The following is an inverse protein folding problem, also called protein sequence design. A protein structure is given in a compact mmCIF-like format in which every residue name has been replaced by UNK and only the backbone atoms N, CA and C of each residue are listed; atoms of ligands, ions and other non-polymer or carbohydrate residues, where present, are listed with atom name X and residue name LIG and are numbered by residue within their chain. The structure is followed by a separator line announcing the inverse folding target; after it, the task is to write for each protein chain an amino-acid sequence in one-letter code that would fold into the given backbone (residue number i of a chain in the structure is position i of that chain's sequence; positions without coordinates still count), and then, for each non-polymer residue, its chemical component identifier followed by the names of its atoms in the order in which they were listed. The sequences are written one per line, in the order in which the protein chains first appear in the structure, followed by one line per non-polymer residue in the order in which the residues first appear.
data_IF_505613060498
#
_entry.id   IF_505613060498
#
_cell.length_a   1.000
_cell.length_b   1.000
_cell.length_c   1.000
_cell.angle_alpha   90.00
_cell.angle_beta   90.00
_cell.angle_gamma   90.00
#
_symmetry.space_group_name_H-M   'P 1'
#
loop_
_entity.id
_entity.type
_entity.pdbx_description
1 polymer ?
#
# COMPACT_ATOMS: atom_id res chain seq x y z
N UNK A 1 6.56 -26.29 -2.74
CA UNK A 1 5.68 -25.90 -3.74
C UNK A 1 4.60 -25.13 -3.82
N UNK A 2 4.07 -24.42 -4.44
CA UNK A 2 2.89 -23.22 -3.99
C UNK A 2 1.65 -24.27 -4.11
N UNK A 3 1.01 -23.63 -3.07
CA UNK A 3 -0.48 -23.72 -2.82
C UNK A 3 -1.39 -24.19 -4.05
N UNK A 4 -2.25 -25.09 -4.18
CA UNK A 4 -3.23 -24.61 -5.34
C UNK A 4 -4.19 -23.44 -5.43
N UNK A 5 -4.22 -22.81 -4.12
CA UNK A 5 -4.97 -21.72 -3.70
C UNK A 5 -4.11 -20.54 -3.84
N UNK A 6 -2.53 -20.39 -3.88
CA UNK A 6 -1.62 -19.33 -4.57
C UNK A 6 -1.66 -19.69 -5.89
N UNK A 7 -1.37 -20.33 -6.45
CA UNK A 7 -1.66 -20.30 -8.05
C UNK A 7 -3.12 -20.08 -8.58
N UNK A 8 -4.25 -20.14 -7.90
CA UNK A 8 -5.48 -19.28 -8.21
C UNK A 8 -5.90 -18.09 -8.60
N UNK A 9 -5.02 -17.76 -7.22
CA UNK A 9 -4.45 -15.87 -6.83
C UNK A 9 -3.89 -15.76 -7.90
N UNK A 10 -2.41 -16.21 -8.22
CA UNK A 10 -1.87 -15.78 -9.04
C UNK A 10 -2.31 -15.67 -10.37
N UNK A 11 -2.52 -16.42 -10.69
CA UNK A 11 -3.30 -16.92 -11.81
C UNK A 11 -4.84 -15.03 -12.09
N UNK A 12 -5.02 -14.80 -11.15
CA UNK A 12 -6.05 -13.88 -11.40
C UNK A 12 -5.85 -12.50 -11.25
N UNK A 13 -4.23 -12.56 -10.38
CA UNK A 13 -3.55 -10.87 -10.35
C UNK A 13 -3.47 -10.88 -11.91
N UNK A 14 -2.41 -12.11 -12.80
CA UNK A 14 -2.23 -12.03 -14.38
C UNK A 14 -3.37 -11.71 -15.31
N UNK A 15 -4.59 -12.47 -15.02
CA UNK A 15 -5.41 -11.99 -15.59
C UNK A 15 -6.23 -10.75 -15.96
N UNK A 16 -6.38 -10.08 -14.65
CA UNK A 16 -7.05 -8.77 -14.39
C UNK A 16 -5.84 -7.71 -14.11
N UNK A 17 -4.57 -7.89 -13.82
CA UNK A 17 -3.50 -6.97 -13.93
C UNK A 17 -4.02 -5.17 -14.52
N UNK A 18 -4.23 -5.46 -15.80
CA UNK A 18 -4.89 -4.29 -16.84
C UNK A 18 -6.55 -4.00 -17.11
N UNK A 19 -7.59 -5.18 -16.49
CA UNK A 19 -8.88 -4.52 -16.80
C UNK A 19 -9.40 -5.00 -15.30
N UNK A 20 -10.69 -4.68 -15.23
CA UNK A 20 -11.71 -4.80 -14.33
C UNK A 20 -11.88 -5.99 -13.96
N UNK A 21 -12.05 -6.69 -12.93
CA UNK A 21 -12.15 -7.99 -12.50
C UNK A 21 -13.95 -8.22 -12.42
N UNK A 22 -14.69 -9.17 -12.84
CA UNK A 22 -16.00 -9.35 -12.59
C UNK A 22 -16.42 -9.78 -11.35
N UNK A 23 -17.36 -9.50 -10.09
CA UNK A 23 -17.54 -9.03 -8.96
C UNK A 23 -17.64 -10.62 -8.62
N UNK A 24 -18.57 -11.48 -9.40
CA UNK A 24 -18.46 -12.86 -9.13
C UNK A 24 -17.29 -13.73 -9.15
N UNK A 25 -16.48 -13.25 -10.16
CA UNK A 25 -14.98 -13.78 -10.20
C UNK A 25 -14.17 -13.43 -8.84
N UNK A 26 -14.10 -12.23 -8.27
CA UNK A 26 -13.77 -12.06 -7.00
C UNK A 26 -14.34 -12.50 -6.19
N UNK A 27 -15.62 -12.70 -6.14
CA UNK A 27 -16.60 -13.02 -4.94
C UNK A 27 -16.27 -14.59 -4.90
N UNK A 28 -16.40 -15.68 -5.67
CA UNK A 28 -16.08 -17.06 -5.60
C UNK A 28 -14.75 -17.45 -5.20
N UNK A 29 -13.69 -16.72 -5.54
CA UNK A 29 -12.06 -17.02 -5.42
C UNK A 29 -12.08 -16.13 -3.74
N UNK A 30 -12.55 -15.35 -3.42
CA UNK A 30 -13.07 -14.61 -1.69
C UNK A 30 -13.51 -15.65 -0.88
N UNK A 31 -14.65 -15.98 -1.23
CA UNK A 31 -15.06 -17.40 -0.71
C UNK A 31 -14.39 -18.48 0.05
N UNK A 32 -13.72 -18.93 -1.09
CA UNK A 32 -12.68 -20.13 -1.08
C UNK A 32 -11.15 -19.73 -0.19
N UNK A 33 -10.99 -18.41 -0.23
CA UNK A 33 -9.56 -17.87 0.40
C UNK A 33 -10.07 -17.51 2.32
N UNK A 34 -11.42 -17.35 2.06
CA UNK A 34 -11.84 -17.09 3.65
C UNK A 34 -12.06 -18.87 4.12
N UNK A 35 -12.57 -19.63 3.45
CA UNK A 35 -12.80 -21.29 3.89
C UNK A 35 -11.53 -21.52 3.94
N UNK A 36 -10.07 -21.40 3.40
CA UNK A 36 -8.67 -21.59 3.87
C UNK A 36 -8.49 -21.45 5.03
N UNK A 37 -8.43 -19.75 5.01
CA UNK A 37 -8.36 -18.61 6.50
C UNK A 37 -8.84 -19.53 7.36
N UNK A 38 -10.26 -19.59 7.00
CA UNK A 38 -11.17 -19.79 8.77
C UNK A 38 -10.45 -21.46 9.32
N UNK A 39 -9.88 -22.38 8.15
CA UNK A 39 -9.47 -23.49 8.36
C UNK A 39 -7.91 -23.33 9.17
N UNK A 40 -7.35 -22.59 8.51
CA UNK A 40 -5.92 -22.98 9.23
C UNK A 40 -5.08 -21.67 10.04
N UNK A 41 -5.55 -20.12 10.14
CA UNK A 41 -5.32 -19.47 11.10
C UNK A 41 -6.17 -19.51 11.97
N UNK A 42 -5.61 -20.48 12.74
CA UNK A 42 -6.56 -20.73 14.23
C UNK A 42 -7.29 -19.68 15.14
N UNK A 43 -6.12 -18.32 15.23
CA UNK A 43 -6.55 -16.85 16.02
C UNK A 43 -7.60 -16.19 15.12
N UNK A 44 -7.69 -16.42 13.44
CA UNK A 44 -8.68 -15.87 12.69
C UNK A 44 -10.18 -16.59 12.90
N UNK A 45 -9.90 -17.93 13.05
CA UNK A 45 -10.57 -18.76 13.33
C UNK A 45 -11.95 -18.61 14.30
N UNK A 46 -11.16 -18.07 15.47
CA UNK A 46 -11.93 -17.63 16.81
C UNK A 46 -12.68 -16.31 16.52
N UNK A 47 -12.21 -15.25 16.04
CA UNK A 47 -12.59 -14.05 15.51
C UNK A 47 -13.92 -14.36 15.09
N UNK A 48 -13.55 -15.20 13.79
CA UNK A 48 -14.98 -15.35 13.08
C UNK A 48 -15.83 -16.16 13.96
N UNK A 49 -16.42 -16.90 14.53
CA UNK A 49 -16.58 -17.76 15.24
C UNK A 49 -17.53 -16.92 15.88
N UNK A 50 -16.55 -15.52 17.13
CA UNK A 50 -17.38 -14.81 17.68
C UNK A 50 -18.26 -13.83 16.98
N UNK A 51 -18.00 -14.01 15.98
CA UNK A 51 -18.59 -12.74 14.94
C UNK A 51 -20.03 -14.09 13.89
N UNK A 52 -20.25 -14.91 14.42
CA UNK A 52 -21.02 -15.68 13.90
C UNK A 52 -21.08 -16.19 12.62
N UNK A 53 -20.01 -16.38 12.12
CA UNK A 53 -18.96 -16.43 10.76
C UNK A 53 -18.53 -18.11 10.47
N UNK A 54 -18.73 -18.67 9.70
CA UNK A 54 -17.95 -19.05 8.86
C UNK A 54 -18.48 -19.55 7.30
N UNK A 55 -17.62 -20.57 7.41
CA UNK A 55 -17.62 -20.74 5.22
C UNK A 55 -19.15 -21.45 5.09
N UNK A 56 -19.86 -22.19 6.06
CA UNK A 56 -21.32 -22.20 5.65
C UNK A 56 -22.19 -21.11 5.99
N UNK A 57 -21.91 -19.79 5.86
CA UNK A 57 -22.90 -19.17 6.43
C UNK A 57 -22.61 -17.78 5.38
N UNK A 58 -20.93 -17.59 5.50
CA UNK A 58 -20.86 -16.25 4.51
C UNK A 58 -20.93 -16.68 2.91
N UNK A 59 -22.06 -15.97 2.38
CA UNK A 59 -22.21 -16.27 0.94
C UNK A 59 -21.78 -15.13 0.08
N UNK A 60 -21.28 -13.43 0.94
CA UNK A 60 -20.68 -12.84 0.31
C UNK A 60 -19.39 -12.28 0.35
N UNK A 61 -18.45 -11.99 -0.38
CA UNK A 61 -17.30 -11.49 0.49
C UNK A 61 -17.13 -10.41 1.05
N UNK A 62 -18.44 -9.26 1.27
CA UNK A 62 -18.69 -8.34 2.13
C UNK A 62 -18.95 -8.89 3.20
N UNK A 63 -19.36 -10.29 3.36
CA UNK A 63 -19.34 -10.57 4.96
C UNK A 63 -18.51 -11.41 5.38
N UNK A 64 -17.44 -11.65 4.94
CA UNK A 64 -16.18 -11.97 5.64
C UNK A 64 -15.84 -11.35 6.67
N UNK A 65 -15.77 -11.37 7.63
CA UNK A 65 -15.35 -11.01 9.10
C UNK A 65 -13.89 -10.14 8.90
N UNK A 66 -13.79 -8.39 8.81
CA UNK A 66 -12.79 -8.04 9.10
C UNK A 66 -12.25 -7.88 10.23
N UNK A 67 -10.73 -8.58 10.25
CA UNK A 67 -9.58 -8.15 11.34
C UNK A 67 -9.03 -7.13 11.73
N UNK A 68 -9.27 -6.26 12.52
CA UNK A 68 -9.09 -4.96 12.94
C UNK A 68 -7.43 -4.81 12.58
N UNK A 69 -6.93 -3.78 12.07
CA UNK A 69 -5.54 -3.72 11.60
C UNK A 69 -4.70 -3.47 12.84
N UNK A 70 -5.11 -3.42 14.13
CA UNK A 70 -4.01 -3.59 15.40
C UNK A 70 -4.28 -4.68 15.67
N UNK A 71 -4.69 -5.78 15.40
CA UNK A 71 -4.71 -6.93 15.98
C UNK A 71 -3.17 -7.55 15.57
N UNK A 72 -2.97 -7.17 14.25
CA UNK A 72 -1.63 -7.48 13.61
C UNK A 72 -0.35 -7.04 14.73
N UNK A 73 -0.61 -6.41 15.83
CA UNK A 73 0.43 -6.08 17.29
C UNK A 73 0.51 -7.20 18.23
N UNK A 74 -0.61 -7.78 18.65
CA UNK A 74 -0.97 -8.84 19.32
C UNK A 74 -0.87 -10.09 18.81
N UNK A 75 -0.79 -10.38 18.02
CA UNK A 75 -1.53 -11.72 17.49
C UNK A 75 -0.28 -12.00 16.01
N UNK A 76 -0.24 -13.86 15.96
CA UNK A 76 0.34 -13.65 14.73
C UNK A 76 -0.77 -14.31 14.10
N UNK A 77 -0.95 -13.94 12.84
CA UNK A 77 -2.15 -14.08 11.82
C UNK A 77 -1.59 -14.46 10.97
N UNK A 78 -1.82 -15.87 10.42
CA UNK A 78 -1.34 -16.83 9.33
C UNK A 78 -1.86 -17.88 9.23
N UNK A 79 -2.09 -18.40 8.08
CA UNK A 79 -2.76 -19.44 7.31
C UNK A 79 -2.15 -20.52 6.95
N UNK A 80 -0.34 -20.27 7.49
CA UNK A 80 0.17 -21.52 7.34
C UNK A 80 1.13 -21.93 8.14
N UNK A 81 2.12 -22.96 8.70
CA UNK A 81 3.17 -23.11 10.07
C UNK A 81 3.46 -22.32 9.85
N UNK A 82 3.76 -21.68 11.39
CA UNK A 82 4.18 -20.58 11.40
C UNK A 82 5.99 -20.21 11.33
N UNK A 83 6.46 -21.80 11.38
CA UNK A 83 7.90 -22.07 10.89
C UNK A 83 8.46 -21.96 9.59
N UNK A 84 7.38 -21.93 8.67
CA UNK A 84 7.37 -21.83 7.22
C UNK A 84 7.58 -20.15 7.44
N UNK A 85 8.00 -19.32 8.01
CA UNK A 85 8.05 -17.56 7.48
C UNK A 85 9.55 -17.75 7.30
N UNK A 86 9.44 -16.87 6.37
CA UNK A 86 10.83 -16.65 5.47
C UNK A 86 11.04 -14.98 5.46
N UNK A 87 9.31 -14.37 5.87
CA UNK A 87 9.93 -12.84 5.67
C UNK A 87 8.54 -12.54 6.88
N UNK A 88 8.98 -11.30 7.52
CA UNK A 88 8.45 -10.34 8.72
C UNK A 88 8.54 -9.17 7.86
N UNK A 89 7.36 -8.64 7.12
CA UNK A 89 7.26 -6.89 7.28
C UNK A 89 6.69 -6.31 9.11
N UNK A 90 7.37 -5.19 9.05
CA UNK A 90 6.91 -4.56 10.36
C UNK A 90 6.42 -3.18 10.10
N UNK A 91 5.18 -2.26 11.18
CA UNK A 91 5.14 -1.35 10.91
C UNK A 91 5.19 -0.37 11.26
N UNK A 92 5.64 0.80 11.14
CA UNK A 92 6.43 1.79 12.14
C UNK A 92 6.12 2.36 13.50
N UNK A 93 7.17 1.90 14.15
CA UNK A 93 6.81 2.14 15.52
C UNK A 93 7.67 3.18 16.36
N UNK A 94 7.34 3.55 17.32
CA UNK A 94 8.10 4.58 18.48
C UNK A 94 8.92 3.24 19.07
N UNK A 95 10.13 3.91 19.55
CA UNK A 95 11.02 2.99 20.46
C UNK A 95 10.58 2.67 21.24
N UNK A 96 10.01 0.99 21.48
CA UNK A 96 9.48 0.69 23.13
C UNK A 96 8.16 0.25 23.14
N UNK A 97 7.58 0.33 21.71
CA UNK A 97 6.32 -0.23 21.60
C UNK A 97 6.07 -1.31 20.54
N UNK A 98 5.44 -2.22 21.10
CA UNK A 98 5.33 -3.46 20.09
C UNK A 98 4.40 -2.74 18.58
N UNK A 99 5.39 -3.24 17.62
CA UNK A 99 5.18 -3.39 16.28
C UNK A 99 4.50 -4.36 15.50
N UNK A 100 3.03 -4.08 14.54
CA UNK A 100 2.43 -4.78 14.10
C UNK A 100 3.36 -5.51 13.17
N UNK A 101 2.76 -6.84 13.02
CA UNK A 101 3.82 -7.87 12.16
C UNK A 101 3.06 -8.58 11.32
N UNK A 102 3.66 -8.50 9.86
CA UNK A 102 2.76 -9.62 8.72
C UNK A 102 4.38 -10.71 8.16
N UNK A 103 3.34 -11.81 8.51
CA UNK A 103 4.51 -12.80 8.49
C UNK A 103 4.08 -13.83 6.74
N UNK A 104 5.02 -13.87 6.23
CA UNK A 104 4.98 -14.71 4.34
C UNK A 104 5.40 -15.90 5.20
N UNK A 105 5.21 -17.17 3.92
CA UNK A 105 5.78 -18.08 4.10
C UNK A 105 6.63 -18.00 2.67
N UNK A 106 5.90 -16.77 1.91
CA UNK A 106 6.54 -16.39 0.51
C UNK A 106 6.24 -15.47 0.10
N UNK A 107 7.17 -14.68 -0.61
CA UNK A 107 6.70 -13.24 -1.24
C UNK A 107 6.34 -13.00 -2.98
N UNK A 108 5.64 -14.37 -3.02
CA UNK A 108 5.19 -14.48 -4.51
C UNK A 108 4.20 -13.78 -4.71
N UNK A 109 3.24 -13.54 -4.44
CA UNK A 109 2.15 -12.74 -4.38
C UNK A 109 1.99 -11.65 -3.73
N UNK A 110 2.56 -10.97 -3.13
CA UNK A 110 3.24 -9.63 -2.52
C UNK A 110 3.35 -9.10 -4.08
N UNK A 111 4.67 -10.02 -4.23
CA UNK A 111 5.48 -9.40 -5.80
C UNK A 111 4.98 -9.21 -6.89
N UNK A 112 3.71 -10.15 -7.27
CA UNK A 112 3.14 -10.46 -7.90
C UNK A 112 1.86 -9.11 -8.10
N UNK A 113 1.22 -8.88 -6.89
CA UNK A 113 0.22 -7.30 -6.66
C UNK A 113 1.15 -6.53 -7.23
N UNK A 114 2.21 -6.18 -5.94
CA UNK A 114 2.81 -4.74 -5.81
C UNK A 114 3.15 -4.35 -7.50
N UNK A 115 3.65 -5.38 -8.32
CA UNK A 115 4.56 -5.00 -9.27
C UNK A 115 3.26 -4.75 -10.35
N UNK A 116 2.12 -5.59 -10.13
CA UNK A 116 0.90 -5.54 -11.72
C UNK A 116 0.33 -4.34 -11.42
N UNK A 117 0.16 -3.57 -9.65
CA UNK A 117 -0.57 -2.40 -9.40
C UNK A 117 0.11 -1.19 -9.79
N UNK A 118 1.70 -1.46 -9.16
CA UNK A 118 2.40 0.06 -9.82
C UNK A 118 2.51 -0.04 -11.57
N UNK A 119 2.62 -0.69 -12.15
CA UNK A 119 2.67 -0.79 -13.76
C UNK A 119 1.18 0.28 -14.34
N UNK A 120 0.23 -0.89 -13.67
CA UNK A 120 -1.44 0.22 -13.67
C UNK A 120 -1.61 1.61 -13.63
N UNK A 121 -0.83 1.85 -12.35
CA UNK A 121 -1.34 2.98 -11.94
C UNK A 121 -0.21 3.91 -12.22
N UNK A 122 1.12 3.82 -11.86
CA UNK A 122 2.43 4.92 -12.02
C UNK A 122 3.45 4.43 -13.22
N UNK A 123 2.92 3.73 -13.87
CA UNK A 123 3.53 3.14 -15.69
C UNK A 123 2.81 2.74 -16.94
N UNK A 124 1.38 3.52 -16.50
CA UNK A 124 0.56 3.12 -17.17
C UNK A 124 0.57 3.16 -19.30
N UNK A 125 1.48 3.86 -19.59
CA UNK A 125 2.40 4.24 -20.72
C UNK A 125 3.91 3.56 -20.91
N UNK A 126 4.49 2.79 -19.67
CA UNK A 126 5.66 2.13 -20.04
C UNK A 126 6.73 3.16 -20.37
N UNK A 127 6.84 4.17 -19.67
CA UNK A 127 8.43 5.18 -20.05
C UNK A 127 9.42 4.82 -19.95
N UNK A 128 10.69 5.28 -20.28
CA UNK A 128 11.70 4.99 -19.95
C UNK A 128 12.40 5.79 -18.71
N UNK A 129 12.37 5.87 -17.54
CA UNK A 129 13.27 6.66 -16.64
C UNK A 129 14.26 6.32 -15.59
N UNK A 130 14.81 7.58 -15.35
CA UNK A 130 15.55 7.83 -14.06
C UNK A 130 15.12 7.45 -12.99
N UNK A 131 15.77 6.88 -12.10
CA UNK A 131 14.93 5.77 -10.88
C UNK A 131 15.33 6.23 -9.82
N UNK A 132 15.12 7.36 -8.94
CA UNK A 132 15.19 7.96 -7.65
C UNK A 132 14.51 7.81 -6.53
N UNK A 133 14.99 7.30 -5.67
CA UNK A 133 14.18 6.58 -4.11
C UNK A 133 14.73 7.17 -3.12
N UNK A 134 13.64 8.63 -2.54
CA UNK A 134 13.81 9.09 -1.36
C UNK A 134 13.17 8.01 -0.53
N UNK A 135 13.84 7.13 -0.05
CA UNK A 135 13.67 5.80 1.21
C UNK A 135 15.00 4.78 1.44
N UNK A 136 15.00 4.46 2.10
CA UNK A 136 15.96 3.22 2.57
C UNK A 136 15.94 2.12 1.87
N UNK A 137 17.38 1.94 1.15
CA UNK A 137 17.47 0.47 0.26
C UNK A 137 17.01 -1.31 1.72
N UNK A 138 16.44 -2.00 0.94
CA UNK A 138 16.18 -3.18 1.15
C UNK A 138 17.19 -3.63 2.36
N UNK A 139 18.88 -3.52 2.08
CA UNK A 139 19.54 -4.05 2.72
C UNK A 139 19.52 -3.43 3.96
N UNK A 140 19.24 -1.77 3.98
CA UNK A 140 19.35 -1.09 5.77
C UNK A 140 18.16 -1.27 6.49
N UNK A 141 17.10 -1.94 5.96
CA UNK A 141 15.45 -1.94 6.13
C UNK A 141 14.59 -2.57 5.73
N UNK A 142 15.55 -4.29 6.43
CA UNK A 142 14.88 -5.36 6.25
C UNK A 142 13.32 -5.75 6.33
N UNK A 143 13.09 -5.03 7.43
CA UNK A 143 11.23 -5.10 7.53
C UNK A 143 10.85 -4.49 7.48
N UNK A 144 10.92 -3.29 6.41
CA UNK A 144 9.94 -2.09 5.78
C UNK A 144 9.69 -2.91 4.54
N UNK A 145 7.60 -3.27 4.73
CA UNK A 145 7.69 -3.27 3.14
C UNK A 145 7.44 -2.48 2.07
N UNK A 146 7.55 -1.06 2.38
CA UNK A 146 7.85 0.19 1.30
C UNK A 146 9.52 -0.32 1.06
N UNK A 147 10.09 -0.32 1.89
CA UNK A 147 11.64 -0.26 1.27
C UNK A 147 11.75 -1.71 0.12
N UNK A 148 11.52 -3.20 0.48
CA UNK A 148 11.27 -4.08 -0.40
C UNK A 148 10.45 -4.16 -1.82
N UNK A 149 9.19 -3.17 -1.71
CA UNK A 149 8.75 -2.56 -2.67
C UNK A 149 9.28 -2.07 -3.73
N UNK A 150 10.39 -1.03 -2.95
CA UNK A 150 11.33 -0.23 -3.94
C UNK A 150 12.40 -1.05 -4.51
N UNK A 151 12.81 -2.04 -3.49
CA UNK A 151 13.63 -3.29 -4.41
C UNK A 151 13.29 -4.03 -5.23
N UNK A 152 12.07 -4.42 -5.39
CA UNK A 152 11.52 -5.00 -6.24
C UNK A 152 10.96 -4.51 -7.43
N UNK A 153 10.85 -2.67 -7.47
CA UNK A 153 10.65 -2.22 -8.64
C UNK A 153 12.37 -1.85 -9.21
N UNK A 154 13.06 -1.91 -8.34
CA UNK A 154 14.67 -1.60 -8.75
C UNK A 154 14.77 -2.62 -9.63
N UNK A 155 15.14 -3.86 -9.14
CA UNK A 155 14.98 -5.61 -9.88
C UNK A 155 14.21 -5.21 -11.11
N UNK A 156 12.83 -5.28 -11.53
CA UNK A 156 11.90 -5.27 -12.36
C UNK A 156 11.95 -4.18 -13.49
N UNK A 157 12.21 -3.10 -13.20
CA UNK A 157 11.82 -1.41 -14.01
C UNK A 157 13.26 -0.56 -13.97
N UNK A 158 13.97 -0.37 -13.00
CA UNK A 158 15.20 0.17 -13.31
C UNK A 158 16.43 -0.42 -13.58
N UNK A 159 16.22 -2.41 -13.80
CA UNK A 159 17.58 -2.95 -13.76
C UNK A 159 18.69 -2.94 -12.41
N UNK A 160 18.53 -2.74 -11.12
CA UNK A 160 19.15 -2.49 -10.38
C UNK A 160 19.79 -1.47 -10.48
N UNK A 161 19.48 -0.35 -10.82
CA UNK A 161 20.43 1.16 -11.42
C UNK A 161 19.52 1.96 -10.92
N UNK A 162 18.60 1.77 -10.09
CA UNK A 162 17.57 3.11 -8.93
C UNK A 162 18.65 3.27 -7.63
N UNK A 163 18.99 4.94 -7.68
CA UNK A 163 19.42 5.70 -6.73
C UNK A 163 18.86 5.62 -5.72
N UNK A 164 19.34 5.29 -4.18
CA UNK A 164 18.83 5.48 -2.61
C UNK A 164 19.48 6.81 -2.34
N UNK A 165 18.21 7.50 -1.50
CA UNK A 165 19.07 8.89 -1.07
C UNK A 165 19.09 8.70 0.50
N UNK A 166 18.12 7.84 1.28
CA UNK A 166 18.12 8.17 2.70
C UNK A 166 18.99 6.73 3.00
N UNK A 167 19.88 7.11 4.20
CA UNK A 167 20.11 6.00 5.10
C UNK A 167 20.03 5.92 6.64
N UNK A 168 20.28 5.14 6.98
CA UNK A 168 20.38 4.86 8.51
C UNK A 168 20.38 6.48 9.28
N UNK A 169 21.64 7.22 8.75
CA UNK A 169 22.03 8.33 9.49
C UNK A 169 21.35 9.87 9.06
N UNK A 170 21.37 9.62 7.89
CA UNK A 170 20.57 10.98 7.05
C UNK A 170 19.98 11.06 5.81
N UNK A 171 19.11 11.46 5.37
CA UNK A 171 18.75 12.08 4.03
C UNK A 171 19.48 13.14 2.86
N UNK A 172 20.31 12.33 1.84
CA UNK A 172 21.05 12.81 1.07
C UNK A 172 20.54 13.93 -0.08
N UNK A 173 20.09 14.84 -0.13
CA UNK A 173 18.90 15.81 -0.44
C UNK A 173 19.92 16.95 -1.20
N UNK A 174 21.08 17.02 -0.84
CA UNK A 174 22.42 17.68 -1.26
C UNK A 174 22.36 16.60 -2.78
N UNK A 175 22.76 15.16 -2.43
CA UNK A 175 23.18 14.51 -3.67
C UNK A 175 21.87 14.07 -5.00
N UNK A 176 20.74 14.43 -4.02
CA UNK A 176 19.32 14.15 -4.73
C UNK A 176 19.09 15.56 -5.66
N UNK A 177 19.25 16.54 -5.17
CA UNK A 177 18.78 17.85 -5.76
C UNK A 177 20.32 17.91 -6.94
N UNK A 178 21.47 17.71 -6.58
CA UNK A 178 22.87 17.50 -7.77
C UNK A 178 22.30 16.25 -9.15
N UNK A 179 21.47 15.09 -9.20
CA UNK A 179 21.33 14.34 -9.60
C UNK A 179 19.93 14.54 -10.58
N UNK A 180 19.39 14.87 -9.72
CA UNK A 180 17.56 15.59 -10.35
C UNK A 180 18.28 16.91 -11.55
N UNK A 181 19.01 17.64 -10.80
CA UNK A 181 19.40 18.92 -11.43
C UNK A 181 20.01 18.39 -12.97
N UNK A 182 21.22 17.36 -12.56
CA UNK A 182 22.48 16.43 -14.33
C UNK A 182 21.04 15.65 -15.20
N UNK A 183 19.87 15.54 -14.66
CA UNK A 183 18.82 14.11 -15.62
C UNK A 183 18.84 15.03 -16.53
N UNK A 184 18.79 13.82 -17.90
CA UNK A 184 19.07 14.50 -19.30
C UNK A 184 18.04 13.70 -20.14
N UNK A 185 16.88 12.60 -19.12
CA UNK A 185 15.74 12.30 -19.34
C UNK A 185 14.57 12.23 -18.17
N UNK A 186 13.55 12.02 -18.29
CA UNK A 186 12.79 11.78 -17.87
C UNK A 186 13.09 11.04 -16.21
N UNK A 187 12.32 11.56 -15.14
CA UNK A 187 12.97 10.62 -13.73
C UNK A 187 11.58 10.21 -13.57
N UNK A 188 11.93 8.97 -12.44
CA UNK A 188 10.97 9.01 -11.46
C UNK A 188 11.28 9.31 -9.85
N UNK A 189 10.73 9.54 -9.03
CA UNK A 189 11.14 9.82 -7.70
C UNK A 189 10.12 8.96 -7.21
N UNK A 190 10.19 7.85 -6.12
CA UNK A 190 9.45 7.21 -5.13
C UNK A 190 9.77 7.71 -3.56
N UNK A 191 9.21 8.13 -3.04
CA UNK A 191 9.69 8.75 -1.32
C UNK A 191 8.77 8.64 -0.21
N UNK A 192 8.63 8.37 0.77
CA UNK A 192 7.37 9.32 1.91
C UNK A 192 7.00 10.42 1.76
N UNK A 193 5.87 10.78 1.75
CA UNK A 193 5.35 12.30 1.85
C UNK A 193 6.23 12.56 2.80
N UNK A 194 6.91 12.22 4.02
CA UNK A 194 7.82 12.89 5.46
C UNK A 194 9.09 13.39 4.50
N UNK A 195 9.48 12.02 4.21
CA UNK A 195 10.89 12.65 2.91
C UNK A 195 11.05 13.54 2.26
N UNK A 196 9.51 13.62 1.17
CA UNK A 196 9.50 14.55 0.46
C UNK A 196 9.46 16.05 0.67
N UNK A 197 9.03 15.95 1.45
CA UNK A 197 8.73 17.42 2.33
C UNK A 197 10.11 18.04 2.74
N UNK A 198 11.01 17.15 3.44
CA UNK A 198 12.14 17.21 3.85
C UNK A 198 12.71 17.57 2.74
N UNK A 199 13.08 17.40 1.46
CA UNK A 199 13.78 17.54 0.14
C UNK A 199 13.17 18.63 -0.32
N UNK A 200 12.01 18.89 0.28
CA UNK A 200 11.12 20.21 -0.85
C UNK A 200 11.82 21.13 -0.01
N UNK A 201 11.82 21.52 1.25
CA UNK A 201 12.15 22.27 2.19
C UNK A 201 13.46 22.36 2.17
N UNK A 202 14.35 21.44 1.72
CA UNK A 202 15.80 22.07 1.86
C UNK A 202 15.97 22.77 0.30
N UNK A 203 15.29 22.35 -0.52
CA UNK A 203 15.37 23.16 -2.11
C UNK A 203 14.86 24.24 -1.57
N UNK A 204 13.72 24.82 -0.95
CA UNK A 204 13.06 25.96 -0.19
C UNK A 204 14.18 26.74 0.26
N UNK A 205 14.52 26.12 1.31
CA UNK A 205 15.78 27.07 1.51
C UNK A 205 17.01 27.18 1.18
N UNK A 206 17.39 26.88 0.26
CA UNK A 206 18.47 27.20 -0.63
C UNK A 206 17.77 27.94 -1.76
N UNK A 207 17.17 28.02 -1.85
CA UNK A 207 16.68 28.88 -2.98
C UNK A 207 16.46 28.35 -4.79
N UNK A 208 16.51 26.81 -4.32
CA UNK A 208 17.06 26.02 -5.72
C UNK A 208 15.45 25.67 -6.27
N UNK A 209 15.64 25.77 -7.74
CA UNK A 209 14.54 25.56 -8.86
C UNK A 209 15.21 24.25 -9.57
N UNK A 210 14.65 23.25 -9.39
CA UNK A 210 14.79 22.36 -10.77
C UNK A 210 14.04 22.06 -11.13
N UNK A 211 13.98 21.72 -12.96
CA UNK A 211 13.23 21.56 -13.56
C UNK A 211 13.32 20.07 -14.42
N UNK A 212 12.41 19.24 -14.14
CA UNK A 212 12.30 17.93 -14.29
C UNK A 212 12.07 17.68 -15.64
N UNK A 213 12.25 16.47 -16.52
CA UNK A 213 12.14 16.43 -18.22
C UNK A 213 10.24 16.05 -18.38
N UNK A 214 9.96 16.66 -19.05
CA UNK A 214 8.51 16.34 -19.56
C UNK A 214 8.47 14.67 -19.20
N UNK A 215 7.06 14.42 -18.72
CA UNK A 215 7.05 12.53 -18.15
C UNK A 215 7.60 12.35 -17.27
N UNK A 216 8.17 12.60 -16.41
CA UNK A 216 8.96 12.75 -14.91
C UNK A 216 7.95 12.51 -14.32
N UNK A 217 7.84 12.03 -13.37
CA UNK A 217 6.55 11.48 -12.21
C UNK A 217 7.30 11.21 -10.61
N UNK A 218 6.39 11.65 -10.05
CA UNK A 218 6.56 11.51 -8.29
C UNK A 218 5.52 9.97 -7.93
N UNK A 219 5.91 9.29 -7.19
CA UNK A 219 4.67 8.48 -6.52
C UNK A 219 5.33 8.85 -4.68
N UNK A 220 4.20 9.38 -3.96
CA UNK A 220 4.62 9.39 -2.85
C UNK A 220 3.68 8.57 -1.95
N UNK A 221 4.26 8.02 -0.61
CA UNK A 221 3.36 7.28 0.16
C UNK A 221 3.32 7.77 1.80
N UNK A 222 2.29 7.38 2.19
CA UNK A 222 2.31 7.68 3.96
C UNK A 222 3.13 8.98 4.17
N UNK A 223 3.08 9.08 5.47
CA UNK A 223 3.15 10.88 6.20
C UNK A 223 2.45 11.55 6.15
N UNK A 224 1.02 11.46 5.71
CA UNK A 224 -0.24 12.88 6.55
C UNK A 224 -0.47 12.48 7.75
N UNK A 225 -0.48 11.59 8.76
CA UNK A 225 -0.85 11.63 10.06
C UNK A 225 0.15 10.82 11.08
N UNK A 226 0.88 11.36 12.24
CA UNK A 226 1.05 10.95 13.22
C UNK A 226 2.59 11.59 13.72
N UNK A 227 3.07 12.58 13.23
CA UNK A 227 4.20 13.78 13.37
C UNK A 227 3.37 15.06 13.81
N UNK A 228 3.85 15.93 14.77
CA UNK A 228 3.78 17.06 14.87
C UNK A 228 3.21 18.28 13.32
N UNK A 229 3.29 17.70 12.58
CA UNK A 229 2.63 18.62 11.16
C UNK A 229 2.11 17.77 10.43
N UNK A 230 0.43 17.62 10.20
CA UNK A 230 -0.14 17.55 8.90
C UNK A 230 0.15 17.79 7.71
N UNK A 231 1.05 16.92 7.08
CA UNK A 231 1.38 17.53 5.41
C UNK A 231 0.06 17.45 4.28
N UNK A 232 -0.29 18.81 4.20
CA UNK A 232 -1.62 18.65 3.19
C UNK A 232 -1.12 17.77 1.34
N UNK A 233 -1.70 16.97 1.35
CA UNK A 233 -1.52 16.36 -0.17
C UNK A 233 -1.28 17.80 -1.59
N UNK A 234 -2.61 18.59 -0.97
CA UNK A 234 -1.98 19.77 -2.16
C UNK A 234 -1.17 20.24 -2.08
N UNK A 235 -0.39 21.17 -1.06
CA UNK A 235 0.26 21.53 -0.35
C UNK A 235 1.80 20.97 -1.03
N UNK A 236 1.41 19.84 -0.86
CA UNK A 236 3.27 18.96 -1.05
C UNK A 236 3.27 19.06 -2.68
N UNK A 237 1.99 18.37 -3.77
CA UNK A 237 2.25 18.43 -5.04
C UNK A 237 2.57 19.98 -5.67
N UNK A 238 1.58 21.07 -4.73
CA UNK A 238 2.15 22.28 -5.59
C UNK A 238 3.81 22.64 -5.49
N UNK A 239 3.88 22.20 -4.07
CA UNK A 239 5.65 22.34 -4.31
C UNK A 239 6.47 21.54 -4.86
N UNK A 240 5.68 20.64 -5.13
CA UNK A 240 6.41 19.93 -6.37
C UNK A 240 6.85 20.12 -7.69
N UNK A 241 5.45 20.98 -8.37
CA UNK A 241 5.36 22.09 -9.55
C UNK A 241 6.03 22.87 -9.36
N UNK A 242 5.69 24.14 -8.12
CA UNK A 242 6.89 24.70 -8.10
C UNK A 242 8.26 24.47 -7.66
N UNK A 243 9.22 23.79 -7.49
CA UNK A 243 10.19 23.38 -6.78
C UNK A 243 10.84 22.17 -8.13
N UNK A 244 10.11 21.69 -8.50
CA UNK A 244 10.59 20.67 -9.55
C UNK A 244 10.02 20.22 -11.02
N UNK A 245 9.31 21.40 -11.22
CA UNK A 245 8.70 21.49 -12.71
C UNK A 245 7.71 20.39 -12.85
N UNK A 246 7.19 19.77 -11.96
CA UNK A 246 6.31 18.84 -11.95
C UNK A 246 4.76 18.73 -12.46
N UNK A 247 3.96 18.13 -13.08
CA UNK A 247 2.81 18.57 -13.44
C UNK A 247 2.07 17.60 -12.53
N UNK A 248 1.12 18.23 -11.61
CA UNK A 248 0.14 17.79 -10.37
C UNK A 248 -0.14 16.19 -11.01
N UNK A 249 -0.86 16.14 -12.29
CA UNK A 249 -1.34 14.52 -12.99
C UNK A 249 0.14 13.98 -12.63
N UNK A 250 0.97 14.21 -12.82
CA UNK A 250 2.30 13.11 -12.86
C UNK A 250 3.04 12.93 -11.04
N UNK A 251 1.96 13.32 -10.15
CA UNK A 251 1.85 13.31 -9.01
C UNK A 251 1.44 12.32 -8.25
N UNK A 252 1.57 10.92 -8.00
CA UNK A 252 0.47 9.76 -7.68
C UNK A 252 0.85 9.63 -6.03
N UNK A 253 -0.14 9.61 -5.01
CA UNK A 253 -0.44 9.08 -4.15
C UNK A 253 -0.80 7.60 -3.65
N UNK A 254 0.22 6.88 -3.12
CA UNK A 254 -0.28 5.77 -2.76
C UNK A 254 -0.66 5.60 -1.58
N UNK A 255 -1.66 4.76 -1.35
CA UNK A 255 -2.13 4.28 -0.07
C UNK A 255 -1.83 2.85 0.09
N UNK A 256 -1.24 2.29 1.32
CA UNK A 256 -1.34 1.00 1.94
C UNK A 256 -0.82 0.83 3.15
N UNK A 257 -0.52 0.11 3.88
CA UNK A 257 -0.29 -0.44 5.20
C UNK A 257 0.34 -1.93 5.23
N UNK A 258 0.92 -2.24 6.23
CA UNK A 258 1.92 -3.63 6.64
C UNK A 258 1.43 -4.55 6.41
N UNK A 259 0.03 -4.44 6.93
CA UNK A 259 -1.13 -5.41 7.05
C UNK A 259 -1.43 -5.70 5.48
N UNK A 260 -1.36 -5.01 5.00
CA UNK A 260 -1.61 -5.94 3.12
C UNK A 260 -0.84 -5.91 2.12
N UNK A 261 -1.02 -7.12 1.16
CA UNK A 261 -0.63 -7.25 0.18
C UNK A 261 -0.27 -6.32 -1.09
N UNK A 262 -1.43 -5.55 -0.79
CA UNK A 262 -1.91 -4.41 -2.42
C UNK A 262 -1.93 -3.53 -2.01
N UNK A 263 -1.32 -2.41 -2.42
CA UNK A 263 -1.74 -0.97 -2.73
C UNK A 263 -2.76 -0.49 -3.45
N UNK A 264 -3.20 0.63 -3.11
CA UNK A 264 -4.07 1.42 -3.54
C UNK A 264 -3.10 2.53 -4.08
N UNK A 265 -3.66 3.06 -5.48
CA UNK A 265 -3.38 4.34 -5.96
C UNK A 265 -4.25 5.14 -6.36
N UNK A 266 -3.60 6.51 -6.40
CA UNK A 266 -4.54 7.65 -7.05
C UNK A 266 -4.57 7.85 -8.50
N UNK A 267 -5.94 7.73 -8.78
CA UNK A 267 -5.81 7.56 -10.25
C UNK A 267 -5.48 8.21 -11.68
N UNK A 268 -5.35 9.65 -10.73
CA UNK A 268 -4.70 10.54 -11.81
C UNK A 268 -3.50 10.64 -12.86
N UNK A 269 -2.73 10.15 -12.60
CA UNK A 269 -1.43 9.80 -13.83
C UNK A 269 -2.01 8.95 -14.71
N UNK A 270 -2.71 7.83 -13.96
CA UNK A 270 -2.93 6.97 -15.17
C UNK A 270 -4.62 7.68 -16.15
N UNK A 271 -5.26 8.09 -15.47
CA UNK A 271 -6.50 9.28 -15.79
C UNK A 271 -5.60 9.92 -17.15
N UNK A 272 -5.13 10.29 -17.16
CA UNK A 272 -4.41 11.85 -17.59
C UNK A 272 -3.74 10.95 -18.67
N UNK A 273 -3.00 9.66 -18.48
CA UNK A 273 -2.42 9.65 -20.17
C UNK A 273 -3.89 8.77 -20.50
N UNK A 274 -4.48 8.04 -19.87
CA UNK A 274 -5.75 7.72 -20.97
C UNK A 274 -7.01 8.62 -21.56
N UNK A 275 -6.76 9.60 -21.51
CA UNK A 275 -7.11 10.62 -21.34
C UNK A 275 -8.31 10.84 -20.68
N UNK A 276 -8.67 10.11 -19.57
CA UNK A 276 -10.22 10.39 -18.82
C UNK A 276 -10.29 11.82 -17.88
N UNK A 277 -11.04 12.58 -18.33
CA UNK A 277 -11.49 13.91 -17.44
C UNK A 277 -12.63 13.13 -16.30
N UNK A 278 -11.86 13.32 -15.26
CA UNK A 278 -12.86 13.08 -13.83
C UNK A 278 -12.17 13.47 -12.57
N UNK A 279 -12.73 13.36 -11.54
CA UNK A 279 -11.66 13.37 -10.18
C UNK A 279 -10.87 12.75 -10.16
N UNK A 280 -9.64 12.87 -9.69
CA UNK A 280 -9.16 11.45 -9.19
C UNK A 280 -9.96 10.86 -7.98
N UNK A 281 -9.45 9.78 -7.50
CA UNK A 281 -9.88 8.57 -6.31
C UNK A 281 -9.07 7.68 -6.33
N UNK A 282 -9.14 6.96 -4.83
CA UNK A 282 -7.90 5.98 -4.86
C UNK A 282 -8.52 5.22 -5.29
N UNK A 283 -7.93 4.00 -5.76
CA UNK A 283 -8.56 2.62 -6.43
C UNK A 283 -7.74 1.67 -6.52
N UNK A 284 -8.09 0.58 -6.33
CA UNK A 284 -7.43 -0.60 -5.81
C UNK A 284 -7.11 -1.64 -7.14
N UNK A 285 -6.11 -2.55 -7.06
CA UNK A 285 -5.91 -3.18 -8.30
C UNK A 285 -7.37 -4.23 -7.60
N UNK A 286 -7.27 -4.96 -9.27
CA UNK A 286 -8.98 -6.04 -8.98
C UNK A 286 -8.67 -6.84 -8.32
N UNK A 287 -7.92 -7.76 -7.78
CA UNK A 287 -7.61 -8.36 -6.45
C UNK A 287 -7.74 -7.52 -5.33
N UNK A 288 -7.71 -6.66 -4.84
CA UNK A 288 -7.72 -5.65 -3.70
C UNK A 288 -9.25 -4.64 -3.41
N UNK A 289 -10.05 -5.26 -2.71
CA UNK A 289 -11.22 -4.09 -2.98
C UNK A 289 -11.72 -3.48 -1.53
N UNK A 290 -11.93 -2.58 -1.31
CA UNK A 290 -12.04 -1.42 -0.39
C UNK A 290 -13.56 -1.23 -0.24
N UNK A 291 -14.17 -1.10 0.65
CA UNK A 291 -15.51 -0.68 0.92
C UNK A 291 -15.61 0.41 2.16
N UNK A 292 -16.70 1.10 2.48
CA UNK A 292 -16.87 1.61 3.72
C UNK A 292 -17.60 1.24 4.81
N UNK A 293 -17.31 0.67 5.92
CA UNK A 293 -18.25 0.37 7.39
C UNK A 293 -18.28 1.67 7.85
N UNK A 294 -19.11 2.35 8.09
CA UNK A 294 -19.20 3.44 9.62
C UNK A 294 -18.31 4.35 9.10
N UNK A 295 -17.93 4.78 8.03
CA UNK A 295 -17.08 6.01 7.00
C UNK A 295 -15.56 5.13 7.38
N UNK A 296 -15.34 4.32 8.21
CA UNK A 296 -13.58 3.27 8.06
C UNK A 296 -13.51 2.60 6.83
N UNK A 297 -12.02 2.58 6.27
CA UNK A 297 -12.24 1.76 4.99
C UNK A 297 -11.58 0.56 5.51
N UNK A 298 -12.32 -0.79 4.83
CA UNK A 298 -12.25 -1.91 4.85
C UNK A 298 -12.10 -2.56 3.93
N UNK A 299 -10.66 -3.11 3.93
CA UNK A 299 -10.09 -4.01 2.70
C UNK A 299 -10.20 -5.23 2.72
N UNK A 300 -10.38 -5.44 1.62
CA UNK A 300 -10.17 -7.28 1.33
C UNK A 300 -9.02 -7.37 -0.31
N UNK A 301 -8.17 -8.04 0.52
CA UNK A 301 -6.83 -8.45 -0.70
C UNK A 301 -7.28 -9.77 -0.76
N UNK A 302 -7.15 -10.52 -1.93
CA UNK A 302 -6.73 -11.65 -2.37
C UNK A 302 -5.28 -11.92 -1.70
N UNK A 303 -4.21 -10.80 -1.85
CA UNK A 303 -2.92 -11.39 -1.89
C UNK A 303 -2.62 -11.68 -0.29
N UNK A 304 -3.47 -11.34 0.68
CA UNK A 304 -2.89 -11.53 1.68
C UNK A 304 -3.25 -13.46 2.31
N UNK A 305 -3.01 -14.36 1.06
CA UNK A 305 -3.92 -15.55 1.17
C UNK A 305 -3.34 -16.17 2.71
N UNK A 306 -1.73 -16.06 2.71
CA UNK A 306 -0.93 -16.65 4.10
C UNK A 306 -1.62 -15.78 5.61
N UNK A 307 -2.04 -14.70 5.11
CA UNK A 307 -2.59 -13.84 6.69
C UNK A 307 -4.20 -13.83 6.39
N UNK A 308 -4.95 -12.90 6.45
CA UNK A 308 -5.99 -12.47 6.84
C UNK A 308 -6.45 -11.35 5.45
N UNK A 309 -7.55 -12.21 4.77
CA UNK A 309 -7.99 -10.80 3.42
C UNK A 309 -8.67 -9.34 3.63
N UNK A 310 -9.22 -10.21 4.84
CA UNK A 310 -10.64 -8.79 5.23
C UNK A 310 -9.82 -7.83 6.56
N UNK A 311 -9.68 -6.60 6.10
CA UNK A 311 -8.85 -5.99 7.23
C UNK A 311 -9.56 -4.80 7.31
N UNK A 312 -10.18 -4.25 8.57
CA UNK A 312 -10.57 -2.85 9.39
C UNK A 312 -9.72 -2.37 9.12
N UNK A 313 -9.16 -1.12 8.09
CA UNK A 313 -8.45 -0.31 8.98
C UNK A 313 -8.91 0.81 9.89
N UNK A 314 -8.06 1.35 10.35
CA UNK A 314 -8.12 2.90 11.28
C UNK A 314 -8.73 4.40 10.66
N UNK A 315 -8.02 4.39 9.13
CA UNK A 315 -8.30 5.26 8.20
C UNK A 315 -9.62 5.17 7.65
N UNK A 316 -10.12 6.46 7.63
CA UNK A 316 -11.49 7.09 7.30
C UNK A 316 -11.64 7.42 5.75
N UNK A 317 -12.20 6.80 4.85
CA UNK A 317 -13.01 7.66 3.66
C UNK A 317 -14.52 8.19 3.48
N UNK A 318 -14.28 8.38 2.37
CA UNK A 318 -15.92 8.89 1.49
C UNK A 318 -15.72 8.02 0.52
N UNK A 319 -16.88 7.55 -0.28
CA UNK A 319 -17.12 7.17 -1.58
C UNK A 319 -16.94 8.18 -2.89
N UNK A 320 -15.60 7.74 -3.52
CA UNK A 320 -15.69 8.52 -4.60
C UNK A 320 -15.14 8.01 -6.13
N UNK A 321 -15.87 7.58 -7.55
CA UNK A 321 -15.80 6.81 -8.07
C UNK A 321 -16.31 5.68 -8.16
N UNK A 322 -15.48 4.79 -8.22
CA UNK A 322 -15.35 3.80 -8.42
C UNK A 322 -14.08 2.57 -7.03
N UNK A 323 -13.97 3.95 -5.94
CA UNK A 323 -12.94 3.86 -4.85
C UNK A 323 -13.61 4.56 -4.07
N UNK A 324 -12.76 5.63 -3.32
CA UNK A 324 -12.70 6.23 -1.91
C UNK A 324 -11.51 7.34 -2.13
N UNK A 325 -11.70 7.89 -1.34
CA UNK A 325 -10.87 9.42 -1.38
C UNK A 325 -10.86 9.41 0.63
N UNK A 326 -9.57 9.46 0.86
CA UNK A 326 -8.55 8.95 1.99
C UNK A 326 -9.15 10.56 2.80
N UNK A 327 -9.77 9.95 3.61
CA UNK A 327 -10.48 11.61 4.57
C UNK A 327 -9.36 11.70 5.99
N UNK A 328 -8.66 10.58 6.33
CA UNK A 328 -8.29 10.89 7.58
C UNK A 328 -7.74 9.47 8.08
N UNK A 329 -7.83 9.19 9.73
CA UNK A 329 -7.57 8.48 10.26
C UNK A 329 -8.61 8.89 11.57
N UNK A 330 -9.05 7.47 11.97
CA UNK A 330 -10.13 7.40 13.31
C UNK A 330 -10.02 8.10 14.58
N UNK A 331 -10.45 8.68 15.41
CA UNK A 331 -9.89 8.81 17.01
C UNK A 331 -9.65 7.45 17.64
N UNK A 332 -9.24 7.58 18.48
CA UNK A 332 -9.49 6.38 19.47
C UNK A 332 -10.84 6.04 20.06
N UNK A 333 -11.56 7.56 20.64
CA UNK A 333 -12.88 7.16 20.55
C UNK A 333 -13.89 6.54 19.64
N UNK A 334 -13.86 7.13 18.36
CA UNK A 334 -14.47 6.26 17.08
C UNK A 334 -14.62 4.78 17.17
N UNK A 335 -13.23 4.46 17.72
CA UNK A 335 -12.90 2.83 16.99
C UNK A 335 -13.39 2.08 18.06
N UNK A 336 -13.24 2.53 19.70
CA UNK A 336 -14.24 1.41 20.66
C UNK A 336 -15.53 1.78 20.01
N UNK A 337 -16.29 2.20 19.66
CA UNK A 337 -17.67 2.25 19.16
C UNK A 337 -17.95 1.28 18.28
N UNK A 338 -16.98 0.97 17.48
CA UNK A 338 -16.59 -0.20 16.30
C UNK A 338 -16.38 -1.32 16.44
N UNK A 339 -15.71 -1.90 17.57
CA UNK A 339 -14.88 -3.10 18.08
C UNK A 339 -15.33 -3.45 19.12
N UNK A 340 -16.46 -3.47 19.68
CA UNK A 340 -17.20 -4.54 20.94
C UNK A 340 -16.69 -5.64 20.90
N UNK A 341 -16.71 -6.06 19.23
CA UNK A 341 -16.48 -7.64 18.60
C UNK A 341 -14.59 -7.82 19.52
N UNK A 342 -13.79 -7.15 19.00
CA UNK A 342 -12.24 -7.17 18.74
C UNK A 342 -12.31 -6.67 20.16
N UNK A 343 -12.50 -6.27 21.36
CA UNK A 343 -12.93 -6.13 22.93
C UNK A 343 -12.84 -7.66 23.18
N UNK A 344 -13.95 -8.41 23.33
CA UNK A 344 -14.19 -9.79 23.73
C UNK A 344 -13.16 -10.34 22.73
N UNK A 345 -12.70 -10.33 22.25
CA UNK A 345 -11.73 -11.21 21.27
C UNK A 345 -10.65 -11.08 22.25
N UNK A 346 -9.94 -10.08 22.13
CA UNK A 346 -9.09 -9.71 23.36
C UNK A 346 -9.22 -10.22 24.58
N UNK A 347 -10.27 -10.07 25.10
CA UNK A 347 -10.85 -10.67 26.99
C UNK A 347 -10.75 -12.11 26.68
N UNK A 348 -10.84 -12.90 25.55
CA UNK A 348 -10.78 -14.42 25.54
C UNK A 348 -9.95 -15.20 25.01
#
# INVERSE_FOLDING_TARGET
MASRLEREVLRFIRRYARRSAPEAAFEALALKLFAHQFEHNATYQKFCLLEGAGPGRVKRWKDIPAMPAAAFKEFVLVSFAQKKTVKVFRTSGTTGSPRGAHFFESLRLYEASLAAAFDKFVLPDRPSLDWHFLAMPPSEAPDSSLSHMMGVLNRRHAMGRARYYVTRSAARHDLLAEDLAAARRPVILLATAFSLKGFLDFLKASGTRIRLKRGSRLMETGGFKGRAREISKIELHADCAARLGLDERFCVSEYGMTELSSQFYDTTLRDAVKGFRRRPFMEGPAWARAVLADGLIRVFDLANLGSVMAVQTEDTGRRAGGGFELTGRAEASELRGCSLAYEKFVAS
#
